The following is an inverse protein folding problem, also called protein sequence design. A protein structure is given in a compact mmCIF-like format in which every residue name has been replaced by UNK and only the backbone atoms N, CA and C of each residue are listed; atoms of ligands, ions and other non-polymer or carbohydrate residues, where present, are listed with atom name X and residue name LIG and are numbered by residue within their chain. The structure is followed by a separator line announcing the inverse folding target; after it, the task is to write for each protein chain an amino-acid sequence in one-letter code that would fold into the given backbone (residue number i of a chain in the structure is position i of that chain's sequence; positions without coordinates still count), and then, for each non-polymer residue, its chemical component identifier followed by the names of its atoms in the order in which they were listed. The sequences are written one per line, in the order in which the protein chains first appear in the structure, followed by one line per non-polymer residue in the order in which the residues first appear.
data_IF_924252595279
#
_entry.id   IF_924252595279
#
_cell.length_a   1.000
_cell.length_b   1.000
_cell.length_c   1.000
_cell.angle_alpha   90.00
_cell.angle_beta   90.00
_cell.angle_gamma   90.00
#
_symmetry.space_group_name_H-M   'P 1'
#
loop_
_entity.id
_entity.type
_entity.pdbx_description
1 polymer ?
#
# COMPACT_ATOMS: atom_id res chain seq x y z
N UNK A 1 27.31 63.41 45.19
CA UNK A 1 28.69 63.60 44.44
C UNK A 1 28.53 63.70 43.15
N UNK A 2 28.28 64.36 41.88
CA UNK A 2 28.36 63.76 40.54
C UNK A 2 29.68 64.58 40.23
N UNK A 3 30.20 62.70 40.11
CA UNK A 3 31.95 63.40 39.41
C UNK A 3 31.69 63.15 37.56
N UNK A 4 31.19 64.58 37.09
CA UNK A 4 31.43 64.93 36.12
C UNK A 4 32.54 64.50 35.33
N UNK A 5 32.17 63.79 34.38
CA UNK A 5 32.94 62.87 33.41
C UNK A 5 33.91 64.08 32.63
N UNK A 6 35.39 64.25 33.10
CA UNK A 6 36.03 65.08 32.26
C UNK A 6 36.24 64.05 30.76
N UNK A 7 35.31 64.56 29.95
CA UNK A 7 35.46 64.08 28.30
C UNK A 7 36.85 64.79 27.88
N UNK A 8 37.72 64.29 28.41
CA UNK A 8 39.43 64.98 27.30
C UNK A 8 39.07 64.85 25.44
N UNK A 9 38.13 65.52 24.91
CA UNK A 9 38.08 65.40 23.44
C UNK A 9 39.24 66.22 22.87
N UNK A 10 40.61 66.07 23.18
CA UNK A 10 41.83 65.84 22.47
C UNK A 10 42.17 64.66 21.61
N UNK A 11 42.60 65.11 20.50
CA UNK A 11 43.02 64.07 19.45
C UNK A 11 44.93 63.90 19.75
N UNK A 12 45.43 64.49 20.95
CA UNK A 12 46.85 64.63 21.40
C UNK A 12 47.40 66.04 20.21
N UNK A 13 48.32 65.91 20.17
CA UNK A 13 49.69 67.28 20.31
C UNK A 13 49.43 67.26 18.33
N UNK A 14 49.43 68.31 17.60
CA UNK A 14 49.57 68.64 16.50
C UNK A 14 50.82 68.22 15.63
N UNK A 15 51.01 67.74 14.69
CA UNK A 15 52.13 67.64 13.65
C UNK A 15 53.05 68.25 13.53
N UNK A 16 51.77 69.78 13.42
CA UNK A 16 52.45 70.61 12.74
C UNK A 16 53.07 72.01 13.85
N UNK A 17 52.07 71.62 14.57
CA UNK A 17 52.17 72.67 15.69
C UNK A 17 52.42 72.45 16.96
N UNK A 18 53.91 72.21 17.54
CA UNK A 18 54.30 71.33 18.52
C UNK A 18 53.66 71.37 19.77
N UNK A 19 53.22 72.64 20.15
CA UNK A 19 52.96 73.43 21.14
C UNK A 19 51.42 73.41 21.50
N UNK A 20 50.88 72.81 20.27
CA UNK A 20 49.79 73.07 20.05
C UNK A 20 48.22 71.55 20.38
N UNK A 21 47.59 71.24 20.74
CA UNK A 21 46.56 69.86 21.11
C UNK A 21 45.20 70.30 20.10
N UNK A 22 45.38 68.89 19.27
CA UNK A 22 43.73 68.99 18.49
C UNK A 22 42.76 68.56 19.10
N UNK A 23 41.88 69.45 18.16
CA UNK A 23 40.28 69.48 18.92
C UNK A 23 39.06 69.78 17.88
N UNK A 24 39.91 69.64 16.35
CA UNK A 24 38.60 70.01 15.69
C UNK A 24 38.87 68.81 14.67
N UNK A 25 37.63 68.94 13.62
CA UNK A 25 37.76 68.33 12.44
C UNK A 25 37.80 68.80 11.11
N UNK A 26 38.03 68.88 10.66
CA UNK A 26 38.04 69.69 9.48
C UNK A 26 37.49 68.88 8.13
N UNK A 27 36.33 69.30 7.81
CA UNK A 27 35.50 68.11 6.98
C UNK A 27 35.85 68.31 5.42
N UNK A 28 36.23 69.31 5.33
CA UNK A 28 36.77 69.92 4.24
C UNK A 28 37.89 68.71 3.22
N UNK A 29 38.68 68.35 4.46
CA UNK A 29 40.20 67.89 4.07
C UNK A 29 39.75 66.61 4.75
N UNK A 30 39.22 66.13 5.50
CA UNK A 30 38.72 64.73 6.42
C UNK A 30 40.06 64.97 7.71
N UNK A 31 40.46 65.71 7.87
CA UNK A 31 41.66 65.74 9.00
C UNK A 31 41.66 66.43 10.19
N UNK A 32 42.22 65.88 11.58
CA UNK A 32 42.00 66.51 12.47
C UNK A 32 43.44 67.41 13.12
N UNK A 33 43.00 68.25 12.78
CA UNK A 33 43.60 70.08 13.45
C UNK A 33 43.71 70.29 14.61
N UNK A 34 44.63 71.40 14.60
CA UNK A 34 44.34 72.12 15.84
C UNK A 34 44.12 73.94 15.78
N UNK A 35 44.21 74.63 16.77
CA UNK A 35 43.48 76.18 16.39
C UNK A 35 44.28 76.68 15.76
N UNK A 36 45.37 76.46 15.69
CA UNK A 36 46.63 77.35 14.45
C UNK A 36 46.38 76.94 13.28
N UNK A 37 46.05 75.51 13.07
CA UNK A 37 46.03 74.98 11.50
C UNK A 37 44.51 75.92 10.94
N UNK A 38 43.52 76.10 11.61
CA UNK A 38 42.73 77.17 11.75
C UNK A 38 42.84 78.16 11.08
N UNK A 39 43.96 78.66 11.15
CA UNK A 39 44.44 80.42 11.29
C UNK A 39 45.38 79.99 9.58
N UNK A 40 46.04 79.49 9.60
CA UNK A 40 47.04 78.98 8.75
C UNK A 40 47.06 78.54 7.79
N UNK A 41 46.48 76.90 7.69
CA UNK A 41 46.45 76.13 6.56
C UNK A 41 44.75 76.01 6.47
N UNK A 42 43.87 76.39 7.12
CA UNK A 42 42.57 75.56 7.09
C UNK A 42 41.35 77.11 7.44
N UNK A 43 41.81 77.94 7.10
CA UNK A 43 40.97 78.96 7.49
C UNK A 43 39.28 79.13 7.03
N UNK A 44 38.32 79.78 7.95
CA UNK A 44 37.36 79.46 8.04
C UNK A 44 36.35 79.86 6.63
N UNK A 45 36.88 80.81 5.80
CA UNK A 45 36.47 81.23 4.85
C UNK A 45 36.74 80.32 3.85
N UNK A 46 37.52 79.45 4.24
CA UNK A 46 37.59 78.54 2.60
C UNK A 46 37.59 76.89 3.00
N UNK A 47 37.18 76.51 4.82
CA UNK A 47 37.35 74.99 5.24
C UNK A 47 36.13 75.18 6.49
N UNK A 48 35.39 73.88 6.12
CA UNK A 48 34.30 73.99 7.07
C UNK A 48 34.85 72.84 8.39
N UNK A 49 35.08 73.32 9.66
CA UNK A 49 35.67 72.38 10.58
C UNK A 49 34.50 72.52 11.68
N UNK A 50 34.42 71.13 12.46
CA UNK A 50 33.91 70.84 13.85
C UNK A 50 34.80 70.05 14.80
N UNK A 51 34.09 70.86 16.05
CA UNK A 51 34.74 69.54 17.10
C UNK A 51 34.57 68.51 17.21
N UNK A 52 35.88 67.95 18.14
CA UNK A 52 35.67 66.46 18.39
C UNK A 52 33.92 65.91 19.00
N UNK A 53 33.69 66.94 19.61
CA UNK A 53 32.37 66.55 20.64
C UNK A 53 31.48 66.75 19.63
N UNK A 54 31.25 67.66 18.26
CA UNK A 54 30.12 67.71 17.86
C UNK A 54 30.41 66.53 16.55
N UNK A 55 31.50 65.65 15.94
CA UNK A 55 31.60 64.93 15.13
C UNK A 55 31.31 63.80 15.65
N UNK A 56 31.58 62.96 17.72
CA UNK A 56 31.36 62.29 17.94
C UNK A 56 29.61 62.22 18.00
N UNK A 57 29.27 62.81 17.96
CA UNK A 57 27.64 63.45 18.48
C UNK A 57 27.28 62.85 17.10
N UNK A 58 27.27 63.20 16.05
CA UNK A 58 27.11 63.78 14.77
C UNK A 58 27.07 62.02 14.01
N UNK A 59 28.32 61.06 14.13
CA UNK A 59 28.62 59.86 13.95
C UNK A 59 27.77 59.26 15.01
N UNK A 60 27.44 59.36 16.31
CA UNK A 60 26.36 58.46 16.64
C UNK A 60 25.19 58.47 16.21
N UNK A 61 24.55 60.18 16.23
CA UNK A 61 23.21 60.43 15.67
C UNK A 61 22.77 59.36 14.05
N UNK A 62 23.83 59.25 13.38
CA UNK A 62 23.56 58.99 12.10
C UNK A 62 23.90 57.05 12.52
N UNK A 63 24.69 56.32 12.77
CA UNK A 63 24.61 54.98 13.37
C UNK A 63 23.61 54.53 14.16
N UNK A 64 23.16 55.54 14.80
CA UNK A 64 21.55 54.90 15.29
C UNK A 64 20.32 54.98 14.11
N UNK A 65 20.04 56.30 13.37
CA UNK A 65 19.53 56.43 12.44
C UNK A 65 19.46 55.19 11.25
N UNK A 66 21.05 55.04 11.16
CA UNK A 66 21.19 53.75 10.18
C UNK A 66 20.88 52.72 10.98
N UNK A 67 21.13 52.06 12.07
CA UNK A 67 20.84 51.30 13.13
C UNK A 67 19.21 51.19 13.31
N UNK A 68 18.25 52.13 13.29
CA UNK A 68 17.06 52.03 13.16
C UNK A 68 16.44 51.90 12.03
N UNK A 69 17.23 52.36 10.99
CA UNK A 69 16.29 51.89 9.50
C UNK A 69 16.62 50.12 9.14
N UNK A 70 18.03 49.84 9.58
CA UNK A 70 18.31 48.61 9.57
C UNK A 70 17.04 47.28 10.17
N UNK A 71 17.03 47.72 11.52
CA UNK A 71 15.88 47.31 12.17
C UNK A 71 14.47 47.46 11.62
N UNK A 72 14.12 48.64 11.45
CA UNK A 72 12.74 48.33 10.43
C UNK A 72 12.83 47.32 9.01
N UNK A 73 13.85 47.59 8.53
CA UNK A 73 13.59 46.94 7.26
C UNK A 73 14.11 45.45 7.61
N UNK A 74 14.66 44.91 8.82
CA UNK A 74 14.65 43.32 9.61
C UNK A 74 13.40 43.07 10.00
N UNK A 75 12.87 43.86 10.78
CA UNK A 75 11.40 43.57 11.32
C UNK A 75 10.09 43.03 10.29
N UNK A 76 10.28 44.75 9.34
CA UNK A 76 9.20 43.71 7.68
C UNK A 76 9.32 42.93 7.40
N UNK A 77 10.61 42.23 7.22
CA UNK A 77 10.90 40.71 6.81
C UNK A 77 11.03 39.77 7.52
N UNK A 78 11.03 40.17 8.88
CA UNK A 78 10.56 38.80 10.03
C UNK A 78 8.53 38.75 9.38
N UNK A 79 7.99 39.83 9.41
CA UNK A 79 6.18 39.77 9.34
C UNK A 79 6.24 39.40 8.49
N UNK A 80 6.54 39.61 6.95
CA UNK A 80 6.25 38.96 6.24
C UNK A 80 6.87 37.24 5.80
N UNK A 81 7.91 36.63 6.47
CA UNK A 81 8.25 35.63 6.90
C UNK A 81 6.81 34.99 7.84
N UNK A 82 6.49 35.55 9.05
CA UNK A 82 5.74 34.95 9.74
C UNK A 82 4.30 34.56 9.39
N UNK A 83 3.89 35.91 8.33
CA UNK A 83 2.41 35.78 7.51
C UNK A 83 3.02 34.88 6.28
N UNK A 84 3.70 34.06 5.95
CA UNK A 84 4.54 33.22 4.61
C UNK A 84 4.52 31.75 5.70
N UNK A 85 4.57 31.52 6.80
CA UNK A 85 4.68 30.57 7.80
C UNK A 85 3.38 30.34 7.92
N UNK A 86 2.65 30.76 8.37
CA UNK A 86 1.30 30.80 8.31
C UNK A 86 0.30 30.12 7.61
N UNK A 87 0.25 30.58 6.17
CA UNK A 87 -0.34 30.89 4.64
C UNK A 87 0.15 29.09 4.75
N UNK A 88 1.50 28.84 4.87
CA UNK A 88 2.30 27.33 4.46
C UNK A 88 1.24 26.32 5.30
N UNK A 89 1.43 26.82 6.33
CA UNK A 89 0.89 26.12 7.56
C UNK A 89 -0.89 25.86 7.21
N UNK A 90 -1.53 27.02 6.75
CA UNK A 90 -2.74 26.60 6.28
C UNK A 90 -3.17 25.41 4.99
N UNK A 91 -2.34 25.64 4.12
CA UNK A 91 -2.04 24.90 3.35
C UNK A 91 -1.49 22.95 3.69
N UNK A 92 -0.71 23.06 4.51
CA UNK A 92 -0.56 21.94 4.75
C UNK A 92 -1.52 21.30 5.46
N UNK A 93 -1.93 21.69 6.35
CA UNK A 93 -3.26 20.98 7.28
C UNK A 93 -4.58 21.19 6.46
N UNK A 94 -5.04 21.73 5.26
CA UNK A 94 -6.06 21.49 4.32
C UNK A 94 -5.92 20.52 3.46
N UNK A 95 -4.52 20.27 3.22
CA UNK A 95 -4.12 18.84 1.95
C UNK A 95 -4.08 17.67 3.12
N UNK A 96 -3.46 17.95 4.30
CA UNK A 96 -3.63 16.91 5.29
C UNK A 96 -5.42 16.20 5.43
N UNK A 97 -6.36 17.07 5.81
CA UNK A 97 -7.60 16.68 5.57
C UNK A 97 -7.80 16.07 3.88
N UNK A 98 -7.69 16.22 3.20
CA UNK A 98 -7.96 15.88 1.88
C UNK A 98 -7.53 14.05 1.66
N UNK A 99 -6.57 14.30 2.25
CA UNK A 99 -5.29 13.21 2.25
C UNK A 99 -6.23 11.89 3.26
N UNK A 100 -7.13 12.25 4.49
CA UNK A 100 -7.54 11.79 5.26
C UNK A 100 -8.84 11.27 4.68
N UNK A 101 -9.63 11.95 4.10
CA UNK A 101 -10.81 11.86 2.70
C UNK A 101 -10.64 10.77 2.39
N UNK A 102 -10.04 11.11 1.56
CA UNK A 102 -9.38 10.47 0.31
C UNK A 102 -9.07 8.60 0.55
N UNK A 103 -7.90 8.61 2.01
CA UNK A 103 -7.92 7.00 2.63
C UNK A 103 -9.04 6.38 2.89
N UNK A 104 -10.32 6.90 3.59
CA UNK A 104 -11.22 6.60 3.89
C UNK A 104 -12.57 6.64 2.99
N UNK A 105 -12.80 7.28 1.98
CA UNK A 105 -13.23 7.20 0.31
C UNK A 105 -12.57 5.72 0.13
N UNK A 106 -11.46 5.34 0.44
CA UNK A 106 -10.37 4.28 -0.46
C UNK A 106 -11.01 3.27 0.66
N UNK A 107 -10.88 3.10 1.51
CA UNK A 107 -11.36 2.11 2.67
C UNK A 107 -12.54 1.64 2.34
N UNK A 108 -13.45 2.77 2.00
CA UNK A 108 -15.29 1.93 1.85
C UNK A 108 -15.21 1.39 0.88
N UNK A 109 -14.46 2.24 -0.50
CA UNK A 109 -14.91 1.85 -1.37
C UNK A 109 -14.31 0.41 -1.39
N UNK A 110 -13.20 0.06 -1.24
CA UNK A 110 -12.11 -1.79 -1.06
C UNK A 110 -13.45 -2.33 -0.13
N UNK A 111 -13.94 -1.84 0.92
CA UNK A 111 -14.49 -2.97 1.66
C UNK A 111 -16.14 -3.31 1.12
N UNK A 112 -17.05 -2.50 0.47
CA UNK A 112 -17.67 -2.06 -0.25
C UNK A 112 -17.34 -3.73 -1.92
N UNK A 113 -16.72 -3.57 -1.98
CA UNK A 113 -15.59 -4.70 -3.14
C UNK A 113 -15.36 -5.81 -2.35
N UNK A 114 -14.96 -6.12 -1.60
CA UNK A 114 -14.81 -7.23 -0.99
C UNK A 114 -16.20 -7.97 -0.44
N UNK A 115 -16.97 -6.71 0.38
CA UNK A 115 -18.69 -7.39 0.66
C UNK A 115 -18.97 -7.95 -0.68
N UNK A 116 -19.12 -7.22 -1.74
CA UNK A 116 -19.29 -7.89 -3.08
C UNK A 116 -19.09 -9.26 -3.52
N UNK A 117 -17.99 -9.18 -3.26
CA UNK A 117 -16.84 -10.19 -3.60
C UNK A 117 -17.75 -11.74 -3.21
N UNK A 118 -17.32 -11.34 -1.97
CA UNK A 118 -17.88 -12.31 -0.73
C UNK A 118 -19.42 -13.12 -0.97
N UNK A 119 -20.28 -12.01 -1.30
CA UNK A 119 -21.36 -12.52 -1.72
C UNK A 119 -21.93 -13.36 -2.45
N UNK A 120 -20.77 -12.54 -4.11
CA UNK A 120 -21.04 -13.12 -5.24
C UNK A 120 -20.57 -14.55 -5.00
N UNK A 121 -19.28 -14.83 -4.21
CA UNK A 121 -18.64 -16.74 -4.63
C UNK A 121 -19.72 -17.07 -3.46
N UNK A 122 -20.24 -16.93 -2.74
CA UNK A 122 -21.59 -17.49 -1.96
C UNK A 122 -22.02 -18.00 -3.34
N UNK A 123 -22.73 -17.04 -3.66
CA UNK A 123 -23.70 -17.61 -4.83
C UNK A 123 -23.57 -18.62 -5.14
N UNK A 124 -22.09 -18.03 -5.98
CA UNK A 124 -21.51 -19.35 -7.20
C UNK A 124 -21.43 -20.77 -6.51
N UNK A 125 -20.89 -20.80 -4.81
CA UNK A 125 -20.71 -22.18 -4.20
C UNK A 125 -21.84 -22.93 -4.35
N UNK A 126 -23.26 -21.98 -4.12
CA UNK A 126 -24.75 -22.74 -3.78
C UNK A 126 -25.24 -23.11 -4.83
N UNK A 127 -24.69 -22.45 -6.25
CA UNK A 127 -25.11 -22.80 -7.77
C UNK A 127 -24.32 -24.07 -7.90
N UNK A 128 -22.57 -24.16 -7.73
CA UNK A 128 -22.02 -25.22 -8.09
C UNK A 128 -22.52 -26.61 -6.71
N UNK A 129 -23.03 -26.53 -5.78
CA UNK A 129 -23.18 -27.43 -4.83
C UNK A 129 -24.75 -28.19 -4.93
N UNK A 130 -25.77 -27.27 -5.73
CA UNK A 130 -27.04 -27.92 -6.63
C UNK A 130 -26.77 -28.22 -7.40
N UNK A 131 -25.82 -28.10 -8.32
CA UNK A 131 -25.38 -28.89 -9.72
C UNK A 131 -24.45 -30.14 -9.51
N UNK A 132 -23.47 -30.03 -8.34
CA UNK A 132 -23.06 -31.62 -7.67
C UNK A 132 -23.97 -32.53 -7.18
N UNK A 133 -25.10 -31.91 -6.74
CA UNK A 133 -26.57 -32.85 -6.11
C UNK A 133 -27.02 -33.47 -6.91
N UNK A 134 -27.62 -32.53 -7.96
CA UNK A 134 -28.16 -33.16 -8.86
C UNK A 134 -27.33 -33.51 -10.06
N UNK A 135 -26.50 -34.05 -10.34
CA UNK A 135 -25.55 -34.61 -10.73
C UNK A 135 -25.42 -36.35 -10.23
N UNK A 136 -25.15 -35.97 -9.01
CA UNK A 136 -25.11 -37.18 -8.15
C UNK A 136 -26.47 -38.35 -8.15
N UNK A 137 -27.42 -37.47 -7.78
CA UNK A 137 -29.11 -38.40 -7.96
C UNK A 137 -29.45 -38.40 -9.47
N UNK A 138 -28.66 -38.03 -10.32
CA UNK A 138 -28.72 -38.73 -11.96
C UNK A 138 -27.76 -40.13 -12.03
N UNK A 139 -26.99 -39.81 -11.52
CA UNK A 139 -25.92 -41.01 -11.84
C UNK A 139 -25.95 -42.27 -10.92
N UNK A 140 -27.05 -41.91 -9.64
CA UNK A 140 -27.48 -42.69 -7.95
C UNK A 140 -28.64 -43.31 -9.12
N UNK A 141 -30.03 -42.90 -9.91
CA UNK A 141 -30.74 -42.95 -10.92
C UNK A 141 -30.57 -44.18 -12.21
N UNK A 142 -29.33 -43.98 -12.62
CA UNK A 142 -28.90 -44.67 -13.81
C UNK A 142 -28.10 -45.84 -13.34
N UNK A 143 -27.63 -45.95 -12.13
CA UNK A 143 -26.80 -47.06 -10.80
C UNK A 143 -27.75 -47.86 -10.99
N UNK A 144 -29.16 -47.58 -10.49
CA UNK A 144 -30.47 -48.55 -10.35
C UNK A 144 -31.12 -48.85 -11.24
N UNK A 145 -31.41 -48.41 -12.53
CA UNK A 145 -31.60 -48.75 -13.69
C UNK A 145 -30.87 -49.95 -14.50
N UNK A 146 -29.45 -49.56 -14.22
CA UNK A 146 -28.60 -50.99 -14.51
C UNK A 146 -28.28 -52.11 -13.57
N UNK A 147 -28.97 -51.58 -12.33
CA UNK A 147 -28.92 -53.18 -11.26
C UNK A 147 -30.62 -53.18 -11.80
N UNK A 148 -31.55 -52.85 -11.95
CA UNK A 148 -32.89 -53.56 -12.43
C UNK A 148 -32.75 -54.34 -13.84
N UNK A 149 -32.04 -53.77 -14.52
CA UNK A 149 -31.92 -54.30 -15.53
C UNK A 149 -30.52 -55.70 -15.68
N UNK A 150 -29.69 -55.76 -14.61
CA UNK A 150 -29.18 -56.81 -14.34
C UNK A 150 -29.42 -58.11 -13.67
N UNK A 151 -30.18 -57.34 -13.05
CA UNK A 151 -31.42 -58.52 -11.88
C UNK A 151 -32.31 -59.34 -12.93
N UNK A 152 -32.93 -58.77 -13.52
CA UNK A 152 -34.14 -58.89 -14.56
C UNK A 152 -33.28 -60.13 -16.08
N UNK A 153 -32.03 -59.46 -16.25
CA UNK A 153 -31.34 -60.31 -17.37
C UNK A 153 -30.46 -61.84 -16.57
N UNK A 154 -30.26 -61.91 -15.31
CA UNK A 154 -29.84 -62.54 -14.72
C UNK A 154 -31.43 -63.80 -14.26
N UNK A 155 -32.06 -63.09 -14.19
CA UNK A 155 -33.53 -64.01 -13.75
C UNK A 155 -34.35 -64.44 -15.07
N UNK A 156 -34.08 -64.13 -16.23
CA UNK A 156 -34.13 -64.58 -17.71
C UNK A 156 -33.06 -65.80 -17.94
N UNK A 157 -31.79 -65.43 -17.38
CA UNK A 157 -30.99 -66.99 -17.64
C UNK A 157 -30.87 -67.97 -16.73
N UNK A 158 -31.99 -67.76 -15.45
CA UNK A 158 -32.13 -68.62 -14.77
C UNK A 158 -32.95 -69.03 -15.45
N UNK A 159 -34.03 -68.81 -15.63
CA UNK A 159 -35.23 -69.59 -16.50
C UNK A 159 -34.78 -70.35 -17.35
N UNK A 160 -33.82 -70.14 -18.29
CA UNK A 160 -33.32 -70.41 -19.42
C UNK A 160 -32.83 -71.73 -18.97
N UNK A 161 -31.54 -71.91 -17.90
CA UNK A 161 -31.06 -72.40 -17.64
C UNK A 161 -31.76 -73.51 -16.37
N UNK A 162 -32.88 -73.78 -16.13
CA UNK A 162 -33.89 -74.37 -15.45
C UNK A 162 -34.89 -75.17 -16.71
N UNK A 163 -35.20 -74.36 -17.43
CA UNK A 163 -35.82 -75.39 -19.03
C UNK A 163 -34.21 -75.93 -19.47
N UNK A 164 -33.58 -75.58 -19.72
CA UNK A 164 -32.45 -76.82 -20.00
C UNK A 164 -32.57 -77.99 -19.46
N UNK A 165 -32.39 -77.87 -18.04
CA UNK A 165 -32.44 -78.76 -17.19
C UNK A 165 -33.07 -80.06 -17.20
N UNK A 166 -34.35 -79.20 -17.17
CA UNK A 166 -35.47 -79.85 -17.26
C UNK A 166 -35.89 -80.98 -18.66
N UNK A 167 -35.24 -80.15 -19.96
CA UNK A 167 -35.12 -80.77 -21.37
C UNK A 167 -34.05 -81.93 -20.85
N UNK A 168 -32.72 -81.68 -20.31
CA UNK A 168 -31.82 -83.04 -19.85
C UNK A 168 -32.40 -84.11 -19.04
N UNK A 169 -32.88 -83.89 -18.28
CA UNK A 169 -33.54 -84.80 -17.76
C UNK A 169 -34.98 -85.45 -18.15
N UNK A 170 -35.62 -84.90 -18.97
CA UNK A 170 -36.57 -85.54 -19.85
C UNK A 170 -35.80 -86.52 -20.71
N UNK A 171 -34.84 -85.59 -21.30
CA UNK A 171 -33.87 -87.04 -22.57
C UNK A 171 -33.35 -88.02 -21.74
N UNK A 172 -32.93 -88.08 -20.26
CA UNK A 172 -32.54 -89.37 -19.87
C UNK A 172 -33.62 -89.95 -19.33
N UNK A 173 -34.39 -89.73 -18.79
CA UNK A 173 -36.11 -90.21 -18.45
C UNK A 173 -36.22 -91.24 -20.03
N UNK A 174 -36.64 -90.31 -21.05
CA UNK A 174 -36.74 -90.96 -22.56
C UNK A 174 -35.59 -92.26 -22.92
N UNK A 175 -34.19 -91.76 -22.76
CA UNK A 175 -33.41 -92.81 -22.96
C UNK A 175 -32.99 -94.23 -22.01
N UNK A 176 -33.45 -93.94 -21.03
CA UNK A 176 -33.64 -95.35 -20.06
C UNK A 176 -35.18 -95.99 -20.45
N UNK A 177 -36.00 -95.31 -20.88
CA UNK A 177 -37.12 -95.99 -21.34
C UNK A 177 -37.04 -97.20 -23.09
N UNK A 178 -36.19 -96.05 -23.51
CA UNK A 178 -35.49 -96.82 -25.00
C UNK A 178 -34.26 -97.91 -24.71
N UNK A 179 -33.71 -98.10 -23.35
CA UNK A 179 -32.88 -99.14 -23.14
C UNK A 179 -33.28 -100.08 -22.63
N UNK A 180 -34.69 -99.89 -21.73
CA UNK A 180 -35.50 -101.25 -21.17
C UNK A 180 -35.93 -101.47 -22.09
N UNK A 181 -36.99 -100.85 -23.36
CA UNK A 181 -38.10 -101.71 -24.01
C UNK A 181 -36.52 -102.35 -25.33
N UNK A 182 -35.43 -102.02 -25.24
CA UNK A 182 -34.70 -103.22 -26.08
C UNK A 182 -33.67 -104.25 -25.73
N UNK A 183 -34.19 -104.41 -24.15
CA UNK A 183 -33.62 -105.31 -22.87
C UNK A 183 -35.08 -106.38 -23.28
N UNK A 184 -35.78 -106.02 -23.41
CA UNK A 184 -37.21 -106.66 -23.30
C UNK A 184 -37.06 -107.55 -24.68
N UNK A 185 -36.74 -107.26 -25.44
CA UNK A 185 -36.42 -107.53 -27.67
C UNK A 185 -35.32 -108.95 -27.48
N UNK A 186 -34.17 -108.87 -26.38
CA UNK A 186 -33.55 -109.45 -26.76
C UNK A 186 -33.53 -111.21 -25.48
N UNK A 187 -34.69 -111.07 -24.72
CA UNK A 187 -34.16 -112.19 -23.99
C UNK A 187 -35.75 -113.57 -24.20
N UNK A 188 -36.47 -113.50 -25.85
CA UNK A 188 -37.73 -114.21 -26.39
C UNK A 188 -36.43 -115.14 -27.60
N UNK A 189 -35.48 -115.30 -27.37
CA UNK A 189 -35.00 -116.18 -28.92
C UNK A 189 -33.59 -116.63 -28.20
N UNK A 190 -33.44 -117.57 -27.03
CA UNK A 190 -32.36 -118.74 -27.18
C UNK A 190 -32.71 -119.96 -26.90
N UNK A 191 -33.57 -120.75 -27.04
CA UNK A 191 -34.02 -122.35 -26.63
C UNK A 191 -33.92 -123.33 -27.95
N UNK A 192 -33.07 -123.69 -28.22
CA UNK A 192 -32.98 -124.66 -29.13
C UNK A 192 -31.88 -125.74 -28.59
N UNK A 193 -31.90 -127.26 -29.06
CA UNK A 193 -31.44 -128.15 -27.87
C UNK A 193 -30.67 -129.18 -29.11
N UNK A 194 -29.92 -130.25 -28.22
CA UNK A 194 -29.63 -131.64 -28.64
C UNK A 194 -28.23 -132.20 -28.42
N UNK A 195 -28.03 -133.14 -27.69
CA UNK A 195 -27.32 -134.35 -28.41
C UNK A 195 -25.81 -134.52 -28.60
N UNK A 196 -25.17 -135.19 -27.38
CA UNK A 196 -24.92 -136.65 -27.37
C UNK A 196 -23.65 -137.16 -28.66
N UNK A 197 -22.69 -137.67 -28.56
CA UNK A 197 -21.89 -139.17 -28.53
C UNK A 197 -20.51 -138.81 -28.77
N UNK A 198 -19.71 -138.90 -27.84
CA UNK A 198 -18.72 -140.46 -27.50
C UNK A 198 -17.19 -139.52 -26.84
#
# INVERSE_FOLDING_TARGET
EDEGEIDDYSGGPCSKHKKSVVYFFCETHSLKICRECTVIDHPPNKCKFISFKEEVERRKENNICEASSTFTAINDKLTALDEFVKESYNIISNEELKIQQWRKEIEDAINSIIKRRIASEKAQHEIAKGKVQSKNMEVAKLNLEKSSTKKTTIENLNNVVSVSTNIKQWMLEVSKEYDLNKITTLDENSSAPVNILK
#
